data_IF_881989811598
#
_entry.id   IF_881989811598
#
_cell.length_a   1.000
_cell.length_b   1.000
_cell.length_c   1.000
_cell.angle_alpha   90.00
_cell.angle_beta   90.00
_cell.angle_gamma   90.00
#
_symmetry.space_group_name_H-M   'P 1'
#
loop_
_entity.id
_entity.type
_entity.pdbx_description
1 polymer ?
#
# COMPACT_ATOMS: atom_id res chain seq x y z
N UNK A 1 22.61 -63.81 20.13
CA UNK A 1 21.59 -63.52 21.20
C UNK A 1 20.97 -61.88 20.70
N UNK A 2 19.88 -62.10 20.44
CA UNK A 2 19.05 -60.83 20.32
C UNK A 2 18.64 -60.11 21.36
N UNK A 3 18.50 -58.67 21.01
CA UNK A 3 17.37 -58.29 22.36
C UNK A 3 16.57 -57.23 21.43
N UNK A 4 15.57 -57.24 21.17
CA UNK A 4 14.36 -56.77 20.15
C UNK A 4 13.27 -55.90 21.86
N UNK A 5 12.96 -54.51 21.05
CA UNK A 5 11.64 -53.93 21.51
C UNK A 5 11.23 -53.81 22.78
N UNK A 6 10.68 -52.76 23.32
CA UNK A 6 9.77 -51.87 22.74
C UNK A 6 9.85 -50.29 23.65
N UNK A 7 9.50 -49.48 22.98
CA UNK A 7 8.17 -48.26 22.82
C UNK A 7 7.75 -47.62 23.97
N UNK A 8 7.76 -46.17 23.43
CA UNK A 8 6.64 -45.08 23.92
C UNK A 8 6.83 -44.44 25.41
N UNK A 9 6.97 -42.83 25.15
CA UNK A 9 5.94 -41.86 25.86
C UNK A 9 6.20 -40.77 25.19
N UNK A 10 5.15 -40.14 24.61
CA UNK A 10 4.57 -38.93 24.37
C UNK A 10 5.91 -37.24 24.55
N UNK A 11 5.85 -36.76 23.95
CA UNK A 11 6.02 -35.19 24.17
C UNK A 11 5.65 -34.22 23.36
N UNK A 12 4.23 -34.20 22.90
CA UNK A 12 3.53 -33.24 22.32
C UNK A 12 3.87 -31.64 22.66
N UNK A 13 4.80 -31.34 22.00
CA UNK A 13 4.91 -30.01 21.89
C UNK A 13 4.03 -29.56 20.56
N UNK A 14 2.36 -29.36 20.95
CA UNK A 14 1.45 -28.40 20.77
C UNK A 14 2.30 -27.38 20.67
N UNK A 15 3.38 -26.40 19.28
CA UNK A 15 3.59 -25.30 19.33
C UNK A 15 2.11 -24.71 19.21
N UNK A 16 1.54 -23.85 20.32
CA UNK A 16 0.38 -23.24 20.54
C UNK A 16 0.49 -21.80 19.47
N UNK A 17 -0.20 -22.67 18.23
CA UNK A 17 -0.75 -21.63 17.30
C UNK A 17 -1.51 -20.77 18.02
N UNK A 18 -0.85 -19.31 18.76
CA UNK A 18 -2.00 -18.26 19.47
C UNK A 18 -2.90 -18.09 18.13
N UNK A 19 -4.09 -18.35 18.23
CA UNK A 19 -5.07 -17.88 17.59
C UNK A 19 -4.92 -16.47 17.30
N UNK A 20 -4.64 -16.67 15.74
CA UNK A 20 -4.18 -15.17 15.24
C UNK A 20 -6.17 -14.44 15.45
N UNK A 21 -6.64 -13.33 16.34
CA UNK A 21 -8.14 -13.25 16.28
C UNK A 21 -8.38 -12.49 14.74
N UNK A 22 -9.71 -13.03 14.82
CA UNK A 22 -10.30 -12.64 12.98
C UNK A 22 -10.03 -11.02 13.26
N UNK A 23 -8.99 -10.74 12.28
CA UNK A 23 -8.75 -9.46 12.15
C UNK A 23 -9.97 -8.33 10.83
N UNK A 24 -10.29 -7.39 11.99
CA UNK A 24 -11.33 -6.23 11.47
C UNK A 24 -11.07 -6.74 10.01
N UNK A 25 -12.80 -5.75 9.36
CA UNK A 25 -12.51 -5.31 7.87
C UNK A 25 -11.50 -4.63 8.07
N UNK A 26 -11.04 -4.12 6.54
CA UNK A 26 -10.47 -2.47 6.21
C UNK A 26 -11.14 -1.51 6.59
N UNK A 27 -10.62 -0.32 7.84
CA UNK A 27 -11.47 0.43 8.33
C UNK A 27 -11.22 1.43 6.92
N UNK A 28 -12.40 1.38 6.08
CA UNK A 28 -12.97 1.95 5.13
C UNK A 28 -12.90 3.96 5.56
N UNK A 29 -12.39 4.69 5.09
CA UNK A 29 -12.52 5.76 5.28
C UNK A 29 -13.58 6.35 4.08
N UNK A 30 -14.71 6.62 4.58
CA UNK A 30 -16.17 7.59 3.68
C UNK A 30 -15.78 8.87 3.81
N UNK A 31 -15.15 9.72 4.43
CA UNK A 31 -14.86 11.24 4.49
C UNK A 31 -13.94 12.06 4.19
N UNK A 32 -13.82 12.98 5.06
CA UNK A 32 -12.28 13.64 5.24
C UNK A 32 -11.23 13.24 6.33
N UNK A 33 -10.12 12.75 5.67
CA UNK A 33 -9.25 12.34 6.40
C UNK A 33 -8.50 13.22 6.99
N UNK A 34 -7.69 12.41 8.22
CA UNK A 34 -6.40 13.91 8.55
C UNK A 34 -5.29 14.14 8.22
N UNK A 35 -4.96 13.34 6.73
CA UNK A 35 -3.89 12.68 5.97
C UNK A 35 -4.09 11.74 5.35
N UNK A 36 -3.69 11.58 3.79
CA UNK A 36 -3.63 10.69 2.82
C UNK A 36 -2.64 10.79 2.41
N UNK A 37 -1.83 9.34 2.33
CA UNK A 37 -1.18 8.50 1.64
C UNK A 37 -1.85 8.20 -0.27
N UNK A 38 -1.63 9.12 -1.21
CA UNK A 38 -1.90 8.52 -2.50
C UNK A 38 -1.18 7.23 -3.17
N UNK A 39 -1.56 6.35 -3.55
CA UNK A 39 -1.00 5.26 -4.31
C UNK A 39 -0.93 5.53 -5.31
N UNK A 40 0.17 4.83 -6.71
CA UNK A 40 0.26 5.15 -7.62
C UNK A 40 -0.76 5.39 -8.76
N UNK A 41 -1.82 4.37 -8.23
CA UNK A 41 -2.80 3.91 -8.99
C UNK A 41 -3.84 4.93 -9.18
N UNK A 42 -4.00 5.58 -8.07
CA UNK A 42 -4.87 7.01 -8.10
C UNK A 42 -3.92 8.12 -8.95
N UNK A 43 -2.69 8.35 -8.64
CA UNK A 43 -2.24 9.58 -9.36
C UNK A 43 -1.95 9.08 -11.09
N UNK A 44 -2.04 8.24 -11.63
CA UNK A 44 -2.45 7.48 -12.61
C UNK A 44 -3.15 7.50 -13.55
N UNK A 45 -4.56 7.72 -12.38
CA UNK A 45 -6.02 8.57 -13.00
C UNK A 45 -6.14 9.67 -13.17
N UNK A 46 -5.17 10.33 -12.65
CA UNK A 46 -5.31 11.86 -13.23
C UNK A 46 -4.69 11.70 -14.38
N UNK A 47 -3.74 11.08 -14.67
CA UNK A 47 -2.91 11.02 -16.33
C UNK A 47 -4.08 11.00 -17.29
N UNK A 48 -4.92 10.43 -17.27
CA UNK A 48 -6.14 9.84 -18.22
C UNK A 48 -6.59 11.09 -18.87
N UNK A 49 -6.70 10.88 -20.28
CA UNK A 49 -7.83 11.81 -20.95
C UNK A 49 -9.06 12.28 -20.72
N UNK A 50 -9.59 11.05 -19.71
CA UNK A 50 -11.16 10.80 -18.94
C UNK A 50 -10.70 10.28 -17.99
N UNK A 51 -10.38 11.48 -16.62
CA UNK A 51 -10.03 10.68 -15.28
C UNK A 51 -11.80 10.48 -14.50
N UNK A 52 -11.91 9.17 -13.65
CA UNK A 52 -12.91 8.99 -13.29
C UNK A 52 -13.43 10.40 -12.19
N UNK A 53 -14.83 10.76 -12.51
CA UNK A 53 -15.40 11.92 -11.82
C UNK A 53 -15.38 11.35 -10.13
N UNK A 54 -15.64 10.39 -9.32
CA UNK A 54 -15.26 10.04 -8.35
C UNK A 54 -14.03 10.83 -7.45
N UNK A 55 -12.89 10.21 -8.19
CA UNK A 55 -11.67 10.39 -8.49
C UNK A 55 -11.16 11.97 -8.15
N UNK A 56 -12.15 12.57 -8.75
CA UNK A 56 -11.53 14.31 -8.97
C UNK A 56 -11.91 14.56 -7.50
N UNK A 57 -13.44 14.41 -7.31
CA UNK A 57 -14.10 14.51 -6.12
C UNK A 57 -13.17 14.54 -4.77
N UNK A 58 -12.91 13.25 -4.83
CA UNK A 58 -12.08 12.84 -3.48
C UNK A 58 -11.24 13.80 -3.16
N UNK A 59 -10.30 14.21 -4.68
CA UNK A 59 -9.07 14.71 -3.90
C UNK A 59 -9.55 16.37 -3.53
N UNK A 60 -10.51 16.37 -4.43
CA UNK A 60 -10.68 17.88 -4.08
C UNK A 60 -11.07 17.80 -2.70
N UNK A 61 -11.56 17.01 -2.10
CA UNK A 61 -12.61 16.96 -0.79
C UNK A 61 -11.40 17.27 0.74
N UNK A 62 -9.89 16.23 0.14
CA UNK A 62 -9.00 16.03 0.90
C UNK A 62 -8.06 17.42 1.43
N UNK A 63 -7.44 17.92 2.40
CA UNK A 63 -6.81 19.02 2.29
C UNK A 63 -5.33 18.72 2.37
N UNK A 64 -5.17 17.45 3.13
CA UNK A 64 -3.47 17.05 3.01
C UNK A 64 -3.18 15.55 2.42
N UNK A 65 -2.72 16.10 1.31
CA UNK A 65 -2.56 14.80 0.52
C UNK A 65 -1.26 14.91 0.34
N UNK A 66 0.00 13.23 0.00
CA UNK A 66 0.93 13.22 0.66
C UNK A 66 1.57 11.69 -0.73
N UNK A 67 2.93 12.31 -1.64
CA UNK A 67 2.89 10.87 -2.24
C UNK A 67 4.26 9.98 -1.48
N UNK A 68 4.27 9.09 -1.81
CA UNK A 68 5.49 8.35 -1.20
C UNK A 68 6.39 8.59 -2.76
N UNK A 69 7.98 8.25 -1.92
CA UNK A 69 9.25 7.90 -2.73
C UNK A 69 8.91 7.09 -3.76
N UNK A 70 7.98 5.98 -3.06
CA UNK A 70 7.56 4.93 -3.83
C UNK A 70 6.82 5.27 -5.56
N UNK A 71 6.08 5.96 -5.12
CA UNK A 71 5.33 6.87 -6.17
C UNK A 71 6.02 7.13 -7.52
N UNK A 72 7.00 8.10 -6.69
CA UNK A 72 7.87 8.46 -7.87
C UNK A 72 8.20 7.80 -9.11
N UNK A 73 9.12 6.90 -7.77
CA UNK A 73 10.17 5.38 -8.61
C UNK A 73 9.49 4.79 -9.34
N UNK A 74 7.97 4.18 -8.89
CA UNK A 74 6.60 3.72 -10.18
C UNK A 74 6.67 4.49 -11.71
N UNK A 75 6.38 5.94 -11.18
CA UNK A 75 6.22 6.68 -12.36
C UNK A 75 7.07 7.08 -13.36
N UNK A 76 8.29 6.97 -12.80
CA UNK A 76 9.73 7.51 -13.32
C UNK A 76 9.81 5.94 -14.69
N UNK A 77 9.67 5.37 -13.42
CA UNK A 77 10.07 3.70 -14.09
C UNK A 77 9.25 3.82 -15.65
N UNK A 78 8.14 3.84 -15.21
CA UNK A 78 6.83 4.13 -16.40
C UNK A 78 7.34 4.93 -17.19
N UNK A 79 7.93 5.99 -16.95
CA UNK A 79 8.46 6.77 -18.13
C UNK A 79 9.58 6.51 -19.19
N UNK A 80 10.77 5.79 -18.01
CA UNK A 80 11.72 5.21 -19.06
C UNK A 80 11.61 3.86 -19.14
N UNK A 81 10.79 3.04 -19.39
CA UNK A 81 9.88 2.12 -20.35
C UNK A 81 9.76 2.23 -21.32
N UNK A 82 8.89 3.75 -22.04
CA UNK A 82 8.47 4.01 -23.26
C UNK A 82 9.71 4.57 -24.08
N UNK A 83 9.79 4.07 -25.24
CA UNK A 83 10.40 4.60 -26.01
C UNK A 83 10.66 6.45 -26.52
N UNK A 84 11.42 7.07 -26.91
CA UNK A 84 11.29 8.29 -26.91
C UNK A 84 10.11 8.50 -27.78
N UNK A 85 9.71 9.64 -27.63
CA UNK A 85 8.64 10.26 -28.85
C UNK A 85 7.23 10.85 -27.76
N UNK A 86 6.12 11.34 -28.01
CA UNK A 86 5.43 12.29 -27.51
C UNK A 86 4.52 11.77 -26.16
N UNK A 87 4.23 10.84 -26.30
CA UNK A 87 3.74 10.03 -24.84
C UNK A 87 4.69 10.05 -24.07
N UNK A 88 6.46 9.43 -23.74
CA UNK A 88 7.55 9.88 -23.03
C UNK A 88 7.35 11.27 -22.49
N UNK A 89 7.42 12.03 -23.38
CA UNK A 89 7.45 13.78 -23.58
C UNK A 89 5.93 14.18 -22.70
N UNK A 90 4.86 13.59 -22.81
CA UNK A 90 3.63 13.88 -22.04
C UNK A 90 3.83 13.53 -20.32
N UNK A 91 4.42 12.45 -20.48
CA UNK A 91 4.35 11.70 -19.35
C UNK A 91 5.17 12.09 -18.21
N UNK A 92 6.51 12.53 -19.01
CA UNK A 92 7.46 13.38 -17.96
C UNK A 92 7.17 15.11 -17.80
N UNK A 93 6.29 15.41 -18.59
CA UNK A 93 5.63 16.45 -18.44
C UNK A 93 4.90 16.72 -17.11
N UNK A 94 3.97 15.33 -17.07
CA UNK A 94 2.96 15.34 -16.07
C UNK A 94 3.75 15.28 -14.36
N UNK A 95 4.84 14.25 -14.62
CA UNK A 95 5.95 13.90 -13.51
C UNK A 95 6.16 15.06 -13.03
N UNK A 96 6.90 15.75 -13.94
CA UNK A 96 7.22 17.47 -13.24
C UNK A 96 6.41 18.08 -12.68
N UNK A 97 5.38 18.30 -13.15
CA UNK A 97 4.33 19.33 -12.69
C UNK A 97 3.69 18.58 -11.37
N UNK A 98 3.89 17.01 -11.31
CA UNK A 98 3.20 16.80 -9.93
C UNK A 98 4.04 17.19 -8.92
N UNK A 99 5.63 16.72 -9.21
CA UNK A 99 6.58 17.09 -8.18
C UNK A 99 6.31 18.49 -7.89
N UNK A 100 6.18 18.91 -8.82
CA UNK A 100 6.37 21.09 -8.06
C UNK A 100 4.96 20.94 -7.84
N UNK A 101 3.65 20.29 -7.87
CA UNK A 101 2.59 19.79 -6.79
C UNK A 101 3.06 19.63 -5.19
N UNK A 102 3.96 18.89 -5.18
CA UNK A 102 4.07 17.96 -4.53
C UNK A 102 4.98 17.77 -3.38
N UNK A 103 5.90 19.13 -3.88
CA UNK A 103 7.52 19.24 -3.34
C UNK A 103 7.36 18.66 -1.86
N UNK A 104 6.59 19.71 -0.91
CA UNK A 104 7.01 19.66 0.38
C UNK A 104 5.99 18.20 0.84
N UNK A 105 5.62 17.74 0.49
CA UNK A 105 4.56 16.66 0.71
C UNK A 105 4.88 15.21 0.31
N UNK A 106 6.15 14.95 0.17
CA UNK A 106 6.76 13.59 -0.69
C UNK A 106 7.47 12.85 0.54
N UNK A 107 6.93 11.91 0.60
CA UNK A 107 7.86 11.01 1.87
C UNK A 107 8.53 9.87 1.61
N UNK A 108 9.48 10.12 2.08
CA UNK A 108 10.80 8.89 1.56
C UNK A 108 10.56 7.43 2.83
N UNK A 109 10.86 6.67 1.70
CA UNK A 109 10.94 4.96 2.34
C UNK A 109 11.93 5.34 3.27
N UNK A 110 11.75 5.27 4.25
CA UNK A 110 12.85 5.08 5.27
C UNK A 110 13.08 3.88 6.48
N UNK A 111 13.53 3.51 7.41
CA UNK A 111 13.72 2.75 8.22
C UNK A 111 12.25 2.12 8.69
N UNK A 112 11.62 3.24 9.28
CA UNK A 112 10.27 2.80 9.85
C UNK A 112 9.44 2.01 8.39
N UNK A 113 9.39 2.62 7.61
CA UNK A 113 8.37 2.61 6.79
C UNK A 113 8.85 1.33 6.17
N UNK A 114 10.23 1.11 6.23
CA UNK A 114 9.79 -0.50 5.76
C UNK A 114 10.23 -1.40 6.39
N UNK A 115 10.16 -1.47 8.10
CA UNK A 115 9.67 -1.71 9.16
C UNK A 115 8.45 -2.47 9.18
N UNK A 116 7.62 -1.79 8.68
CA UNK A 116 6.20 -1.57 9.11
C UNK A 116 5.70 -2.69 7.73
N UNK A 117 6.31 -2.51 6.77
CA UNK A 117 6.32 -2.89 5.47
C UNK A 117 6.77 -4.53 5.56
N UNK A 118 7.58 -4.82 6.44
CA UNK A 118 7.90 -6.16 6.41
C UNK A 118 7.01 -6.88 7.65
N UNK A 119 6.66 -5.91 8.71
CA UNK A 119 5.34 -6.63 9.61
C UNK A 119 4.37 -7.19 8.53
N UNK A 120 4.04 -6.24 8.20
CA UNK A 120 2.33 -6.22 7.25
C UNK A 120 2.83 -7.45 5.93
N UNK A 121 3.82 -7.45 5.82
CA UNK A 121 3.93 -9.08 4.51
C UNK A 121 4.42 -10.33 5.28
N UNK A 122 4.59 -9.96 6.84
CA UNK A 122 4.44 -11.61 7.06
C UNK A 122 2.96 -11.81 7.62
N UNK A 123 2.45 -10.95 8.09
CA UNK A 123 1.03 -11.00 8.99
C UNK A 123 0.00 -11.08 7.47
N UNK A 124 0.62 -10.63 6.09
CA UNK A 124 -0.47 -10.81 5.15
C UNK A 124 -0.28 -13.12 4.85
N UNK A 125 1.01 -12.92 4.81
CA UNK A 125 1.97 -14.76 4.86
C UNK A 125 0.98 -15.53 6.04
N UNK A 126 0.81 -14.81 7.08
CA UNK A 126 0.71 -15.61 8.23
C UNK A 126 -0.98 -16.16 8.28
N UNK A 127 -1.51 -14.98 7.46
CA UNK A 127 -3.09 -15.28 7.41
C UNK A 127 -3.48 -15.92 5.79
N UNK A 128 -2.26 -16.46 5.13
CA UNK A 128 -2.77 -17.11 3.87
C UNK A 128 -2.85 -16.26 2.58
N UNK A 129 -2.47 -15.17 2.69
CA UNK A 129 -2.46 -13.95 1.73
C UNK A 129 -1.03 -13.93 1.56
N UNK A 130 -0.75 -12.77 0.14
CA UNK A 130 0.53 -12.03 -0.31
C UNK A 130 -0.04 -10.92 -0.26
N UNK A 131 1.00 -9.86 0.03
CA UNK A 131 0.97 -8.90 -0.07
C UNK A 131 2.45 -8.48 -0.69
N UNK A 132 2.67 -8.10 -1.83
CA UNK A 132 3.64 -7.27 -2.56
C UNK A 132 4.57 -6.57 -2.23
N UNK A 133 5.93 -6.07 -2.94
CA UNK A 133 6.95 -5.00 -1.88
C UNK A 133 6.09 -3.52 -2.19
N UNK A 134 5.84 -3.17 -3.31
CA UNK A 134 5.28 -2.25 -3.70
C UNK A 134 4.06 -1.72 -2.11
N UNK A 135 2.83 -2.52 -2.70
CA UNK A 135 2.02 -1.93 -1.68
C UNK A 135 2.31 -2.46 -0.06
N UNK A 136 3.12 -3.37 0.48
CA UNK A 136 3.58 -3.22 1.96
C UNK A 136 4.67 -1.86 1.67
N UNK A 137 5.33 -1.54 1.42
CA UNK A 137 6.37 -0.37 1.48
C UNK A 137 5.25 0.85 1.14
N UNK A 138 3.83 1.20 0.39
CA UNK A 138 3.19 1.97 1.05
C UNK A 138 2.66 2.12 2.15
N UNK A 139 1.96 0.74 2.29
CA UNK A 139 0.83 0.77 3.66
C UNK A 139 2.18 1.05 4.84
N UNK A 140 3.50 0.78 4.96
CA UNK A 140 4.19 0.92 5.88
C UNK A 140 4.31 2.34 5.79
N UNK A 141 4.96 2.97 4.72
CA UNK A 141 5.00 4.53 5.06
C UNK A 141 3.88 5.34 5.73
N UNK A 142 2.25 5.01 5.14
CA UNK A 142 1.31 5.55 5.72
C UNK A 142 1.06 5.05 7.10
N UNK A 143 1.69 3.84 7.60
CA UNK A 143 1.77 3.51 9.00
C UNK A 143 2.85 4.48 9.91
N UNK A 144 3.77 4.69 9.62
CA UNK A 144 4.82 5.16 10.26
C UNK A 144 3.98 6.90 10.57
N UNK A 145 3.73 7.43 9.51
CA UNK A 145 3.50 8.89 9.63
C UNK A 145 1.65 8.93 9.73
N UNK A 146 1.30 7.69 10.12
CA UNK A 146 -0.55 8.03 10.52
C UNK A 146 -1.29 8.36 9.45
N UNK A 147 -0.75 8.01 8.55
CA UNK A 147 -2.13 8.54 7.19
C UNK A 147 -3.17 7.25 6.94
N UNK A 148 -3.66 7.73 6.26
CA UNK A 148 -4.73 6.91 5.38
C UNK A 148 -4.09 6.43 4.13
N UNK A 149 -4.43 5.52 3.65
CA UNK A 149 -3.90 4.95 2.02
C UNK A 149 -5.05 5.39 1.20
N UNK A 150 -4.93 6.03 0.13
CA UNK A 150 -6.03 6.29 -0.88
C UNK A 150 -5.77 5.14 -2.26
N UNK A 151 -6.55 4.30 -2.45
CA UNK A 151 -5.93 3.37 -3.59
C UNK A 151 -7.32 2.66 -4.02
N UNK A 152 -7.09 2.16 -5.24
CA UNK A 152 -8.40 0.90 -5.79
C UNK A 152 -8.29 0.00 -5.49
N UNK A 153 -7.06 -0.64 -4.66
CA UNK A 153 -6.51 -2.27 -5.04
C UNK A 153 -7.24 -2.38 -3.07
N UNK A 154 -8.37 -2.00 -2.66
CA UNK A 154 -8.32 -1.92 -0.84
C UNK A 154 -8.46 -3.92 -0.55
N UNK A 155 -8.39 -4.78 -1.25
CA UNK A 155 -8.63 -5.57 -0.89
C UNK A 155 -6.58 -6.69 -0.78
N UNK A 156 -5.65 -5.62 -1.39
CA UNK A 156 -4.44 -5.93 -0.96
C UNK A 156 -4.12 -5.77 0.55
N UNK A 157 -4.79 -4.69 1.10
CA UNK A 157 -4.40 -4.04 2.18
C UNK A 157 -5.50 -4.27 3.17
N UNK A 158 -6.28 -5.32 2.81
CA UNK A 158 -7.49 -6.05 3.94
C UNK A 158 -6.47 -6.42 5.58
N UNK A 159 -6.75 -6.43 6.33
CA UNK A 159 -6.32 -7.04 7.78
C UNK A 159 -4.98 -6.60 8.41
N UNK A 160 -4.81 -4.83 7.57
CA UNK A 160 -3.65 -4.18 7.91
C UNK A 160 -3.97 -3.33 8.82
N UNK A 161 -3.60 -3.28 9.99
CA UNK A 161 -3.80 -2.04 10.89
C UNK A 161 -3.68 -0.49 10.36
N UNK A 162 -4.72 -0.19 9.14
CA UNK A 162 -4.58 0.78 8.43
C UNK A 162 -6.03 1.30 8.26
N UNK A 163 -6.18 2.67 8.10
CA UNK A 163 -7.37 3.15 7.46
C UNK A 163 -7.31 2.90 5.66
N UNK A 164 -7.60 2.41 5.18
CA UNK A 164 -7.95 2.60 3.31
C UNK A 164 -8.80 3.49 3.02
N UNK A 165 -9.16 4.20 2.06
CA UNK A 165 -9.76 4.96 1.11
C UNK A 165 -10.25 4.61 -0.31
N UNK A 166 -11.13 4.34 -1.28
CA UNK A 166 -11.39 3.96 -2.32
C UNK A 166 -11.90 5.00 -3.26
N UNK A 167 -10.90 6.06 -3.89
CA UNK A 167 -11.29 7.19 -4.26
C UNK A 167 -12.58 6.73 -5.54
N UNK A 168 -12.80 5.78 -6.01
CA UNK A 168 -13.61 5.72 -6.63
C UNK A 168 -14.76 5.01 -6.31
N UNK A 169 -15.30 5.19 -5.32
CA UNK A 169 -16.71 5.01 -3.92
C UNK A 169 -16.91 6.02 -3.32
N UNK A 170 -16.08 7.32 -3.78
CA UNK A 170 -16.50 8.90 -2.98
C UNK A 170 -18.09 9.19 -3.94
N UNK A 171 -18.56 9.64 -3.45
CA UNK A 171 -20.42 10.20 -3.63
C UNK A 171 -21.59 9.70 -2.50
#
# INVERSE_FOLDING_TARGET
>A
MACRQRASRRGSGHSACAQIPAKDPVRIGRGRMTGVLLDTNVISELTRPKPAPPVIAFLAAQEDLWLSTLVLHELEFGVLLLPSGGRRDALRGILSELLRRYEDRVIAVDTEAATWAARFRVDARRSGRTLDLGDALIAGTAKAHGLAVATRNVTDFRGLDLVVANPWDFG
#
